data_IF_435480998824
#
_entry.id   IF_435480998824
#
_cell.length_a   1.000
_cell.length_b   1.000
_cell.length_c   1.000
_cell.angle_alpha   90.00
_cell.angle_beta   90.00
_cell.angle_gamma   90.00
#
_symmetry.space_group_name_H-M   'P 1'
#
loop_
_entity.id
_entity.type
_entity.pdbx_description
1 polymer ?
#
# COMPACT_ATOMS: atom_id res chain seq x y z
N UNK A 1 -3.24 -6.81 0.48
CA UNK A 1 -3.27 -6.02 -0.11
C UNK A 1 -4.68 -5.51 0.03
N UNK A 2 -5.70 -6.12 -0.75
CA UNK A 2 -7.07 -5.83 -0.90
C UNK A 2 -7.70 -6.44 0.94
N UNK A 3 -7.16 -6.83 1.41
CA UNK A 3 -7.40 -7.31 2.90
C UNK A 3 -7.32 -5.87 3.95
N UNK A 4 -6.37 -5.45 3.88
CA UNK A 4 -5.68 -4.37 4.55
C UNK A 4 -6.23 -2.76 4.24
N UNK A 5 -6.82 -2.40 3.05
CA UNK A 5 -6.80 -1.52 2.07
C UNK A 5 -8.03 -1.46 1.95
N UNK A 6 -9.24 -1.44 2.46
CA UNK A 6 -11.00 -1.99 1.49
C UNK A 6 -11.30 -0.56 0.55
N UNK A 7 -10.71 0.01 0.54
CA UNK A 7 -10.81 0.87 -1.00
C UNK A 7 -10.27 1.11 -1.89
N UNK A 8 -9.70 -0.48 -2.31
CA UNK A 8 -8.85 -0.80 -3.15
C UNK A 8 -9.45 -1.42 -3.91
N UNK A 9 -9.60 -1.61 -5.20
CA UNK A 9 -10.37 -2.74 -6.20
C UNK A 9 -9.62 -3.89 -6.26
N UNK A 10 -9.85 -4.99 -6.48
CA UNK A 10 -8.86 -5.63 -7.30
C UNK A 10 -7.94 -5.57 -8.30
N UNK A 11 -8.24 -5.13 -9.35
CA UNK A 11 -7.66 -4.26 -10.34
C UNK A 11 -6.35 -3.40 -10.24
N UNK A 12 -6.90 -2.04 -9.26
CA UNK A 12 -5.97 -1.48 -8.29
C UNK A 12 -4.84 -2.29 -7.90
N UNK A 13 -5.58 -3.15 -6.90
CA UNK A 13 -4.32 -3.91 -6.25
C UNK A 13 -3.75 -4.87 -7.30
N UNK A 14 -3.42 -5.36 -8.45
CA UNK A 14 -2.92 -5.69 -9.01
C UNK A 14 -1.98 -4.43 -9.92
N UNK A 15 -2.62 -3.70 -10.18
CA UNK A 15 -1.86 -2.61 -10.67
C UNK A 15 -0.53 -2.13 -10.25
N UNK A 16 -1.03 -1.62 -8.82
CA UNK A 16 0.14 -1.44 -8.21
C UNK A 16 0.80 -2.22 -7.47
N UNK A 17 0.51 -3.57 -7.62
CA UNK A 17 2.03 -4.67 -7.45
C UNK A 17 2.46 -4.60 -8.11
N UNK A 18 2.04 -4.49 -9.63
CA UNK A 18 2.53 -4.83 -10.58
C UNK A 18 3.69 -3.51 -11.07
N UNK A 19 2.92 -2.52 -10.68
CA UNK A 19 4.18 -0.72 -10.56
C UNK A 19 5.37 -1.75 -9.75
N UNK A 20 4.66 -1.37 -8.75
CA UNK A 20 6.39 -2.22 -7.44
C UNK A 20 6.82 -2.64 -7.97
N UNK A 21 6.53 -3.72 -8.46
CA UNK A 21 7.85 -4.93 -9.05
C UNK A 21 8.43 -4.65 -10.35
N UNK A 22 7.85 -3.47 -11.32
CA UNK A 22 8.54 -3.35 -12.25
C UNK A 22 9.78 -1.97 -11.92
N UNK A 23 9.01 -1.12 -11.37
CA UNK A 23 9.87 0.49 -10.23
C UNK A 23 10.00 0.48 -9.54
N UNK A 24 9.94 -1.09 -8.44
CA UNK A 24 10.82 -1.54 -7.31
C UNK A 24 10.10 -0.72 -6.11
N UNK A 25 9.08 0.25 -6.58
CA UNK A 25 8.04 1.04 -5.69
C UNK A 25 6.75 1.72 -6.28
N UNK A 26 6.01 1.45 -5.36
CA UNK A 26 4.26 1.90 -6.23
C UNK A 26 3.53 2.32 -4.86
N UNK A 27 2.76 3.60 -5.64
CA UNK A 27 2.23 4.48 -4.27
C UNK A 27 0.97 3.15 -3.66
N UNK A 28 0.24 3.28 -2.88
CA UNK A 28 -0.25 2.26 -2.63
C UNK A 28 -1.79 3.14 -2.65
N UNK A 29 -2.08 4.08 -1.42
CA UNK A 29 -2.64 5.15 -0.50
C UNK A 29 -2.28 6.74 -0.27
N UNK A 30 -2.88 7.64 -0.30
CA UNK A 30 -2.58 8.97 0.33
C UNK A 30 -3.93 8.59 1.26
N UNK A 31 -3.48 9.55 2.55
CA UNK A 31 -4.82 9.11 3.87
C UNK A 31 -4.01 9.96 5.02
N UNK A 32 -4.79 10.08 5.94
CA UNK A 32 -4.42 10.26 7.02
C UNK A 32 -3.00 9.77 7.77
N UNK A 33 -2.19 10.20 8.47
CA UNK A 33 -0.87 9.26 8.77
C UNK A 33 -1.15 8.27 9.45
N UNK A 34 -2.52 8.19 10.90
CA UNK A 34 -2.55 6.96 11.56
C UNK A 34 -3.22 5.87 10.76
N UNK A 35 -3.89 5.94 9.59
CA UNK A 35 -4.62 5.07 8.74
C UNK A 35 -3.68 4.90 7.90
N UNK A 36 -2.31 5.32 7.44
CA UNK A 36 -0.75 4.81 6.42
C UNK A 36 -0.41 4.13 7.79
N UNK A 37 -0.33 4.42 9.14
CA UNK A 37 0.68 3.45 9.61
C UNK A 37 -0.45 2.15 10.10
N UNK A 38 -1.81 2.11 10.10
CA UNK A 38 -2.28 1.12 10.47
C UNK A 38 -2.29 -0.06 9.10
N UNK A 39 -2.12 0.05 7.87
CA UNK A 39 -2.68 -0.21 6.85
C UNK A 39 -0.66 -0.80 6.57
N UNK A 40 0.31 0.28 6.92
CA UNK A 40 1.85 -0.55 6.62
C UNK A 40 1.71 -1.42 7.61
N UNK A 41 1.56 -1.42 8.61
CA UNK A 41 1.61 -2.51 9.80
C UNK A 41 1.10 -3.75 9.52
N UNK A 42 -0.03 -3.49 8.91
CA UNK A 42 -0.55 -4.78 8.66
C UNK A 42 0.17 -5.41 7.27
N UNK A 43 0.48 -4.55 6.03
CA UNK A 43 1.31 -5.17 5.31
C UNK A 43 2.70 -5.54 5.57
N UNK A 44 3.22 -5.17 6.07
CA UNK A 44 4.47 -5.88 6.68
C UNK A 44 3.80 -7.17 7.45
N UNK A 45 3.43 -7.28 8.19
CA UNK A 45 3.09 -9.15 9.38
C UNK A 45 2.26 -9.60 7.89
N UNK A 46 1.60 -9.34 6.92
CA UNK A 46 1.55 -10.31 5.77
C UNK A 46 2.89 -10.42 4.77
N UNK A 47 4.31 -9.87 5.03
CA UNK A 47 5.52 -10.28 4.25
C UNK A 47 5.82 -9.24 3.05
N UNK A 48 4.59 -8.41 3.32
CA UNK A 48 5.15 -7.15 1.98
C UNK A 48 6.18 -6.00 2.55
N UNK A 49 6.57 -5.55 2.23
CA UNK A 49 7.68 -4.44 2.62
C UNK A 49 6.43 -3.33 2.07
N UNK A 50 6.39 -2.35 3.24
CA UNK A 50 5.75 -1.39 3.27
C UNK A 50 6.19 -0.14 4.30
N UNK A 51 6.10 0.89 3.31
CA UNK A 51 6.68 2.31 3.46
C UNK A 51 5.83 3.77 3.73
N UNK A 52 6.05 4.53 4.91
CA UNK A 52 5.41 5.58 4.24
C UNK A 52 6.43 7.04 4.53
N UNK A 53 5.41 7.62 3.60
CA UNK A 53 6.27 9.12 3.13
C UNK A 53 5.41 10.28 3.53
N UNK A 54 5.35 11.60 4.16
CA UNK A 54 4.58 12.48 4.25
C UNK A 54 4.65 12.92 2.57
N UNK A 55 3.22 13.91 2.28
CA UNK A 55 2.70 14.23 0.80
C UNK A 55 3.27 15.75 1.44
N UNK A 56 3.82 16.13 0.41
CA UNK A 56 4.69 17.77 0.04
C UNK A 56 3.54 18.53 0.81
#
# INVERSE_FOLDING_TARGET
>A
MLTTVPSLTQSQAVNIMMEAHINTIALVISCAQEHAEFYSETLNNHGLTSTIEPDE
#
